data_IF_662118804810
#
_entry.id   IF_662118804810
#
_cell.length_a   1.000
_cell.length_b   1.000
_cell.length_c   1.000
_cell.angle_alpha   90.00
_cell.angle_beta   90.00
_cell.angle_gamma   90.00
#
_symmetry.space_group_name_H-M   'P 1'
#
loop_
_entity.id
_entity.type
_entity.pdbx_description
1 polymer ?
#
# COMPACT_ATOMS: atom_id res chain seq x y z
N UNK A 1 38.19 -21.03 -37.38
CA UNK A 1 37.44 -21.12 -36.48
C UNK A 1 36.65 -19.90 -36.74
N UNK A 2 35.01 -19.86 -36.55
CA UNK A 2 34.03 -18.83 -37.57
C UNK A 2 33.93 -17.61 -36.78
N UNK A 3 33.83 -16.63 -37.28
CA UNK A 3 33.59 -15.22 -36.46
C UNK A 3 32.03 -15.06 -35.64
N UNK A 4 31.43 -16.13 -35.40
CA UNK A 4 29.89 -16.36 -34.28
C UNK A 4 30.69 -16.76 -33.33
N UNK A 5 31.80 -17.26 -32.91
CA UNK A 5 32.33 -17.80 -31.73
C UNK A 5 32.18 -16.21 -30.99
N UNK A 6 32.65 -15.34 -31.75
CA UNK A 6 33.89 -14.15 -31.07
C UNK A 6 32.08 -13.70 -30.23
N UNK A 7 31.03 -13.09 -31.41
CA UNK A 7 30.15 -12.69 -30.91
C UNK A 7 29.25 -12.91 -29.65
N UNK A 8 29.59 -14.15 -29.36
CA UNK A 8 29.29 -15.24 -28.21
C UNK A 8 29.58 -14.62 -26.91
N UNK A 9 31.20 -14.59 -27.18
CA UNK A 9 32.33 -14.38 -26.19
C UNK A 9 32.31 -12.77 -25.62
N UNK A 10 31.72 -11.90 -26.22
CA UNK A 10 31.42 -10.52 -26.25
C UNK A 10 30.07 -10.28 -24.93
N UNK A 11 29.21 -11.39 -25.31
CA UNK A 11 27.75 -11.25 -24.31
C UNK A 11 28.06 -11.65 -22.71
N UNK A 12 29.36 -12.39 -22.43
CA UNK A 12 29.74 -13.08 -21.20
C UNK A 12 29.86 -12.34 -20.39
N UNK A 13 31.14 -10.95 -20.40
CA UNK A 13 31.37 -10.29 -19.62
C UNK A 13 30.63 -9.21 -18.95
N UNK A 14 29.70 -9.43 -18.59
CA UNK A 14 28.57 -8.62 -17.99
C UNK A 14 29.24 -8.10 -16.72
N UNK A 15 29.04 -6.73 -16.83
CA UNK A 15 29.62 -5.62 -15.69
C UNK A 15 28.99 -6.42 -14.24
N UNK A 16 30.28 -6.27 -13.03
CA UNK A 16 30.60 -7.04 -11.75
C UNK A 16 28.58 -6.51 -11.32
N UNK A 17 28.18 -5.64 -11.55
CA UNK A 17 27.00 -4.94 -10.68
C UNK A 17 25.53 -5.34 -11.75
N UNK A 18 25.85 -6.02 -13.21
CA UNK A 18 24.81 -7.28 -14.08
C UNK A 18 24.81 -7.85 -13.23
N UNK A 19 25.89 -8.66 -12.96
CA UNK A 19 26.18 -10.18 -12.58
C UNK A 19 25.44 -9.91 -11.22
N UNK A 20 25.90 -9.17 -10.36
CA UNK A 20 24.98 -8.81 -8.84
C UNK A 20 23.47 -8.62 -8.97
N UNK A 21 22.86 -8.14 -10.06
CA UNK A 21 21.32 -7.96 -10.03
C UNK A 21 20.68 -9.23 -10.46
N UNK A 22 22.12 -10.11 -11.70
CA UNK A 22 21.42 -11.51 -12.19
C UNK A 22 21.50 -12.84 -10.90
N UNK A 23 22.30 -12.52 -10.42
CA UNK A 23 22.16 -13.23 -9.42
C UNK A 23 20.96 -13.27 -8.35
N UNK A 24 20.63 -12.06 -8.04
CA UNK A 24 19.34 -11.51 -7.44
C UNK A 24 17.90 -11.89 -7.71
N UNK A 25 17.70 -11.65 -9.26
CA UNK A 25 16.47 -11.94 -9.76
C UNK A 25 17.08 -13.95 -10.04
N UNK A 26 18.16 -14.24 -9.94
CA UNK A 26 18.03 -15.92 -10.33
C UNK A 26 17.01 -16.77 -9.74
N UNK A 27 16.38 -16.43 -8.46
CA UNK A 27 15.17 -17.19 -7.54
C UNK A 27 14.28 -16.75 -8.41
N UNK A 28 14.05 -15.68 -8.52
CA UNK A 28 12.67 -15.42 -9.21
C UNK A 28 12.64 -15.62 -11.04
N UNK A 29 13.46 -15.57 -11.62
CA UNK A 29 13.64 -16.30 -12.99
C UNK A 29 13.49 -18.16 -12.92
N UNK A 30 14.07 -18.87 -11.81
CA UNK A 30 14.32 -20.16 -11.67
C UNK A 30 12.88 -20.62 -11.14
N UNK A 31 12.24 -19.66 -10.86
CA UNK A 31 10.71 -19.95 -10.17
C UNK A 31 9.75 -19.56 -11.26
N UNK A 32 9.86 -19.11 -12.56
CA UNK A 32 9.33 -18.60 -13.25
C UNK A 32 8.24 -17.14 -13.11
N UNK A 33 8.69 -16.41 -11.82
CA UNK A 33 7.89 -15.03 -11.04
C UNK A 33 8.00 -14.34 -11.74
N UNK A 34 9.13 -14.05 -12.11
CA UNK A 34 9.85 -13.04 -12.96
C UNK A 34 8.86 -12.50 -13.95
N UNK A 35 8.18 -13.34 -14.74
CA UNK A 35 6.75 -13.26 -15.81
C UNK A 35 5.86 -12.29 -15.42
N UNK A 36 5.84 -12.84 -14.08
CA UNK A 36 4.04 -12.18 -13.61
C UNK A 36 4.71 -10.95 -13.11
N UNK A 37 5.91 -10.53 -12.88
CA UNK A 37 6.53 -9.08 -12.49
C UNK A 37 6.41 -8.06 -13.06
N UNK A 38 6.85 -8.99 -14.46
CA UNK A 38 7.24 -7.84 -15.48
C UNK A 38 5.96 -7.40 -16.05
N UNK A 39 4.86 -8.70 -16.74
CA UNK A 39 3.02 -9.01 -16.75
C UNK A 39 2.69 -7.47 -15.89
N UNK A 40 2.50 -7.60 -14.56
CA UNK A 40 2.30 -6.75 -13.59
C UNK A 40 2.58 -4.83 -13.40
N UNK A 41 3.79 -4.77 -13.71
CA UNK A 41 4.98 -3.90 -14.29
C UNK A 41 4.24 -3.53 -15.70
N UNK A 42 4.33 -3.89 -16.50
CA UNK A 42 3.64 -3.52 -17.57
C UNK A 42 2.13 -3.45 -17.84
N UNK A 43 1.31 -3.59 -17.08
CA UNK A 43 -0.05 -3.53 -16.70
C UNK A 43 -0.14 -2.26 -16.22
N UNK A 44 0.55 -2.08 -15.17
CA UNK A 44 1.15 -0.68 -14.19
C UNK A 44 1.35 0.37 -15.34
N UNK A 45 2.66 0.29 -16.06
CA UNK A 45 2.59 1.08 -17.44
C UNK A 45 1.60 1.79 -18.42
N UNK A 46 0.61 1.10 -18.43
CA UNK A 46 -0.16 0.34 -19.45
C UNK A 46 -0.93 1.49 -18.97
N UNK A 47 -1.10 1.54 -17.22
CA UNK A 47 -1.99 2.44 -16.59
C UNK A 47 -1.78 4.00 -16.59
N UNK A 48 0.24 4.45 -16.70
CA UNK A 48 0.41 5.40 -16.12
C UNK A 48 0.37 5.78 -17.39
N UNK A 49 0.52 5.32 -18.59
CA UNK A 49 0.24 6.04 -20.02
C UNK A 49 -1.29 6.39 -20.34
N UNK A 50 -2.33 5.95 -19.59
CA UNK A 50 -3.15 6.33 -19.74
C UNK A 50 -4.01 7.64 -19.11
N UNK A 51 -2.82 8.00 -17.92
CA UNK A 51 -3.02 8.91 -16.92
C UNK A 51 -2.99 10.32 -17.74
N UNK A 52 -3.41 11.32 -17.67
CA UNK A 52 -3.54 12.58 -17.94
C UNK A 52 -2.30 13.32 -17.18
N UNK A 53 -1.95 14.55 -17.06
CA UNK A 53 -1.59 15.42 -16.30
C UNK A 53 -2.12 15.74 -14.98
N UNK A 54 -3.81 16.27 -15.03
CA UNK A 54 -4.52 16.34 -14.04
C UNK A 54 -4.87 14.85 -13.48
N UNK A 55 -4.67 13.59 -13.77
CA UNK A 55 -5.28 12.75 -13.09
C UNK A 55 -4.12 12.53 -12.46
N UNK A 56 -2.72 12.70 -12.43
CA UNK A 56 -1.36 12.15 -11.86
C UNK A 56 -1.60 13.11 -10.80
N UNK A 57 -1.85 14.52 -10.26
CA UNK A 57 -1.75 15.52 -10.11
C UNK A 57 -2.95 15.25 -8.82
N UNK A 58 -4.30 14.52 -9.23
CA UNK A 58 -4.69 13.82 -7.71
C UNK A 58 -4.28 13.03 -7.21
N UNK A 59 -3.74 11.95 -8.26
CA UNK A 59 -2.74 10.82 -7.22
C UNK A 59 -1.72 11.31 -6.65
N UNK A 60 -1.28 12.28 -6.97
CA UNK A 60 -0.30 12.49 -5.71
C UNK A 60 -0.97 13.32 -4.34
N UNK A 61 -1.85 14.17 -4.73
CA UNK A 61 -2.84 14.76 -3.77
C UNK A 61 -3.45 13.52 -3.09
N UNK A 62 -4.20 12.44 -4.01
CA UNK A 62 -5.06 11.12 -3.24
C UNK A 62 -3.54 10.42 -1.52
N UNK A 63 -2.59 10.60 -2.53
CA UNK A 63 -1.30 10.00 -1.70
C UNK A 63 -1.07 10.66 -0.80
N UNK A 64 -0.60 11.95 -0.69
CA UNK A 64 -0.08 13.08 0.02
C UNK A 64 -1.42 13.11 1.41
N UNK A 65 -2.71 12.77 0.97
CA UNK A 65 -3.79 12.82 2.04
C UNK A 65 -3.30 11.54 2.65
N UNK A 66 -3.45 10.47 1.94
CA UNK A 66 -3.15 9.25 2.38
C UNK A 66 -2.53 8.80 3.73
N UNK A 67 -0.62 9.57 3.24
CA UNK A 67 0.24 9.28 3.76
C UNK A 67 0.28 10.13 5.17
N UNK A 68 -0.24 11.35 4.81
CA UNK A 68 -0.41 12.40 6.31
C UNK A 68 -1.34 11.68 7.44
N UNK A 69 -2.79 11.06 6.40
CA UNK A 69 -3.75 10.36 7.46
C UNK A 69 -2.99 9.18 8.00
N UNK A 70 -1.88 7.96 7.47
CA UNK A 70 -1.74 7.41 8.00
C UNK A 70 -0.10 7.72 9.18
N UNK A 71 0.22 9.01 8.60
CA UNK A 71 1.33 9.23 9.94
C UNK A 71 0.13 10.31 11.01
N UNK A 72 -0.54 10.66 11.34
CA UNK A 72 -1.49 11.28 12.02
C UNK A 72 -2.30 10.07 12.95
N UNK A 73 -2.72 9.05 12.17
CA UNK A 73 -3.13 7.40 13.11
C UNK A 73 -2.20 6.75 13.66
N UNK A 74 -0.74 6.71 12.97
CA UNK A 74 0.73 6.13 13.62
C UNK A 74 1.02 7.02 14.38
N UNK A 75 1.08 8.08 14.56
CA UNK A 75 1.37 8.90 15.67
C UNK A 75 0.52 8.95 17.09
N UNK A 76 -0.65 8.81 16.77
CA UNK A 76 -1.45 8.69 17.92
C UNK A 76 -1.60 7.74 18.36
N UNK A 77 -1.41 6.57 17.60
CA UNK A 77 -1.18 4.90 18.44
C UNK A 77 0.34 4.63 19.29
N UNK A 78 1.05 5.82 18.84
CA UNK A 78 2.20 5.62 19.54
C UNK A 78 2.42 6.37 20.35
N UNK A 79 1.19 7.14 20.66
CA UNK A 79 0.82 8.29 21.74
C UNK A 79 -0.11 7.34 23.12
N UNK A 80 -0.65 6.59 22.35
CA UNK A 80 -1.48 5.92 23.46
C UNK A 80 -0.57 4.56 23.58
N UNK A 81 -0.18 3.90 22.99
CA UNK A 81 1.07 2.84 23.28
C UNK A 81 2.10 3.30 24.51
N UNK A 82 2.36 4.21 24.17
CA UNK A 82 3.28 5.42 25.45
C UNK A 82 2.82 5.81 26.67
N UNK A 83 1.17 6.38 26.92
CA UNK A 83 0.07 6.46 27.68
C UNK A 83 0.08 5.34 28.66
N UNK A 84 -0.13 4.18 27.56
CA UNK A 84 -0.45 2.74 28.46
C UNK A 84 0.44 1.95 28.78
N UNK A 85 1.86 2.04 28.45
CA UNK A 85 2.93 1.52 28.65
C UNK A 85 3.41 1.71 30.00
N UNK A 86 3.00 3.67 30.03
CA UNK A 86 3.33 4.10 31.44
C UNK A 86 2.42 4.04 32.54
N UNK A 87 1.77 3.53 32.37
CA UNK A 87 0.68 3.11 33.48
C UNK A 87 0.24 1.86 33.85
N UNK A 88 -0.51 1.36 34.56
CA UNK A 88 -0.38 0.27 35.48
C UNK A 88 -1.73 -0.51 34.62
N UNK A 89 -1.46 -1.59 34.07
CA UNK A 89 -2.26 -2.37 33.31
C UNK A 89 -3.88 -2.06 33.76
N UNK A 90 -4.97 -1.86 32.43
CA UNK A 90 -6.05 -1.21 33.20
C UNK A 90 -6.92 -2.71 33.02
N UNK A 91 -7.55 -2.81 34.32
CA UNK A 91 -8.54 -4.21 34.33
C UNK A 91 -9.45 -4.22 33.19
N UNK A 92 -10.52 -5.27 33.13
CA UNK A 92 -11.27 -5.29 32.29
C UNK A 92 -12.84 -4.27 32.80
N UNK A 93 -13.13 -3.45 33.51
CA UNK A 93 -14.20 -2.66 33.87
C UNK A 93 -13.10 -1.16 33.81
N UNK A 94 -12.25 -0.91 33.81
CA UNK A 94 -11.30 0.63 33.31
C UNK A 94 -11.10 0.56 31.72
N UNK A 95 -11.41 -0.46 31.38
CA UNK A 95 -11.43 -0.67 29.46
C UNK A 95 -12.48 -0.43 28.96
N UNK A 96 -13.51 -0.88 29.87
CA UNK A 96 -15.46 -0.84 29.81
C UNK A 96 -15.74 0.92 30.39
N UNK A 97 -14.83 1.56 31.02
CA UNK A 97 -15.06 2.86 31.61
C UNK A 97 -14.46 3.45 30.34
N UNK A 98 -13.24 3.60 29.92
CA UNK A 98 -12.88 4.47 28.53
C UNK A 98 -13.55 4.61 27.47
N UNK A 99 -14.95 3.21 27.30
CA UNK A 99 -15.47 3.63 26.14
C UNK A 99 -16.65 4.41 26.24
N UNK A 100 -16.94 5.39 27.45
CA UNK A 100 -17.89 6.18 28.33
C UNK A 100 -17.06 7.29 28.10
N UNK A 101 -15.59 7.41 27.95
CA UNK A 101 -14.95 8.90 27.53
C UNK A 101 -15.60 9.68 26.75
N UNK A 102 -16.05 10.72 26.94
CA UNK A 102 -16.35 11.81 25.90
C UNK A 102 -15.42 11.74 24.34
N UNK A 103 -14.04 11.70 24.20
CA UNK A 103 -13.68 11.26 23.02
C UNK A 103 -13.40 10.39 22.16
N UNK A 104 -13.77 9.38 23.35
CA UNK A 104 -14.27 7.86 22.79
C UNK A 104 -14.69 8.21 22.07
N UNK A 105 -16.26 8.30 22.70
CA UNK A 105 -17.42 8.13 21.94
C UNK A 105 -17.33 8.58 20.75
N UNK A 106 -16.99 9.69 21.16
CA UNK A 106 -16.67 10.90 19.58
C UNK A 106 -16.20 9.92 18.26
N UNK A 107 -14.90 9.02 18.72
CA UNK A 107 -14.41 8.30 17.90
C UNK A 107 -14.99 7.02 17.27
N UNK A 108 -15.58 6.71 18.30
CA UNK A 108 -16.64 5.29 18.22
C UNK A 108 -18.17 5.96 17.14
N UNK A 109 -18.64 7.35 17.60
CA UNK A 109 -20.10 7.67 16.69
C UNK A 109 -19.31 7.75 15.41
N UNK A 110 -18.08 8.02 15.11
CA UNK A 110 -17.44 8.45 13.55
C UNK A 110 -16.78 7.23 12.86
N UNK A 111 -16.65 5.98 13.86
CA UNK A 111 -16.99 5.36 12.75
C UNK A 111 -17.98 4.21 12.31
N UNK A 112 -18.83 4.16 13.32
CA UNK A 112 -20.25 3.78 13.05
C UNK A 112 -20.86 4.97 12.41
N UNK A 113 -21.01 5.96 12.00
CA UNK A 113 -21.17 6.61 11.07
C UNK A 113 -21.02 6.42 9.74
N UNK A 114 -19.52 5.93 9.35
CA UNK A 114 -19.04 5.80 8.32
C UNK A 114 -19.22 4.44 7.71
N UNK A 115 -19.57 3.61 8.79
CA UNK A 115 -20.43 2.03 8.29
C UNK A 115 -21.60 2.63 7.79
N UNK A 116 -22.30 3.04 8.80
CA UNK A 116 -23.65 3.43 8.11
C UNK A 116 -23.92 4.08 6.64
N UNK A 117 -22.65 5.32 6.33
CA UNK A 117 -22.71 5.38 5.19
C UNK A 117 -22.06 4.65 4.19
N UNK A 118 -21.37 3.57 4.00
CA UNK A 118 -21.15 2.45 3.09
C UNK A 118 -21.82 1.63 3.21
N UNK A 119 -22.49 1.26 4.31
CA UNK A 119 -23.89 0.27 3.88
C UNK A 119 -24.90 0.86 3.19
N UNK A 120 -25.35 2.13 3.47
CA UNK A 120 -26.28 2.76 2.91
C UNK A 120 -26.13 2.58 0.68
N UNK A 121 -24.84 3.33 0.46
CA UNK A 121 -24.32 2.95 -0.68
C UNK A 121 -24.22 1.89 -1.35
N UNK A 122 -23.84 0.49 -0.56
CA UNK A 122 -24.14 -0.88 -0.84
C UNK A 122 -25.29 -1.36 -0.74
N UNK A 123 -26.21 -1.05 0.05
CA UNK A 123 -27.90 -1.16 -0.37
C UNK A 123 -28.65 -0.72 -1.56
N UNK A 124 -27.74 0.63 -2.15
CA UNK A 124 -28.42 1.49 -3.05
C UNK A 124 -28.12 1.27 -4.49
N UNK A 125 -28.23 0.28 -5.00
CA UNK A 125 -27.70 -0.02 -6.17
C UNK A 125 -28.62 0.03 -7.71
N UNK A 126 -29.65 0.41 -7.29
CA UNK A 126 -31.21 0.67 -8.38
C UNK A 126 -31.39 2.39 -8.25
N UNK A 127 -30.83 3.37 -9.06
CA UNK A 127 -32.44 4.13 -9.59
C UNK A 127 -31.48 5.09 -10.63
N UNK A 128 -30.80 4.36 -11.70
CA UNK A 128 -30.61 4.83 -12.79
C UNK A 128 -31.41 3.65 -13.85
N UNK A 129 -32.73 4.43 -13.76
CA UNK A 129 -33.60 3.96 -15.20
C UNK A 129 -34.81 4.88 -14.66
N UNK A 130 -35.08 6.46 -15.14
CA UNK A 130 -35.86 7.10 -16.12
C UNK A 130 -35.53 8.02 -16.47
#
# INVERSE_FOLDING_TARGET
MNSLDETLAVGATGTPGLNALMAKLQPLLDGGRLDNIVDALSLVSDMIDLLDPAMVEKLAQLFENATASTWMIGNAVRLAKAEVSAAAPPGAYALIKMLNDPDTRKGVAVVLKSLNVIGRQLSSPERITS
#
